data_IF_698646714625
#
_entry.id   IF_698646714625
#
_cell.length_a   1.000
_cell.length_b   1.000
_cell.length_c   1.000
_cell.angle_alpha   90.00
_cell.angle_beta   90.00
_cell.angle_gamma   90.00
#
_symmetry.space_group_name_H-M   'P 1'
#
loop_
_entity.id
_entity.type
_entity.pdbx_description
1 polymer ?
#
# COMPACT_ATOMS: atom_id res chain seq x y z
N UNK A 1 10.16 18.94 58.75
CA UNK A 1 11.80 19.17 59.26
C UNK A 1 12.79 18.22 58.52
N UNK A 2 13.84 18.29 58.06
CA UNK A 2 14.80 17.90 57.39
C UNK A 2 15.71 17.17 57.95
N UNK A 3 16.33 15.48 57.87
CA UNK A 3 17.27 15.10 58.50
C UNK A 3 18.59 15.46 57.62
N UNK A 4 19.88 15.48 58.74
CA UNK A 4 21.24 15.27 58.17
C UNK A 4 21.49 14.00 57.17
N UNK A 5 21.27 13.92 55.60
CA UNK A 5 21.91 12.71 55.35
C UNK A 5 23.63 12.41 55.51
N UNK A 6 24.32 13.83 55.87
CA UNK A 6 25.92 12.92 56.45
C UNK A 6 25.82 12.38 57.74
N UNK A 7 25.20 12.97 58.45
CA UNK A 7 25.58 13.08 60.02
C UNK A 7 24.63 11.94 60.82
N UNK A 8 23.75 11.50 60.35
CA UNK A 8 22.25 10.60 60.93
C UNK A 8 21.86 11.91 62.10
N UNK A 9 22.14 13.27 62.14
CA UNK A 9 22.32 13.74 63.22
C UNK A 9 20.61 14.47 63.81
N UNK A 10 19.61 15.53 64.59
CA UNK A 10 18.61 15.88 65.00
C UNK A 10 17.78 16.14 63.77
N UNK A 11 16.90 15.89 63.39
CA UNK A 11 16.15 16.54 62.12
C UNK A 11 15.77 18.11 62.83
N UNK A 12 16.10 19.54 61.73
CA UNK A 12 15.73 20.74 61.87
C UNK A 12 14.88 21.69 60.56
N UNK A 13 14.33 22.58 61.43
CA UNK A 13 13.08 23.25 60.53
C UNK A 13 14.10 23.58 59.43
N UNK A 14 13.34 23.74 58.38
CA UNK A 14 14.27 23.98 57.44
C UNK A 14 13.03 24.97 56.38
N UNK A 15 13.07 26.51 55.99
CA UNK A 15 12.32 26.96 55.07
C UNK A 15 12.44 26.40 54.06
N UNK A 16 11.20 25.84 52.32
CA UNK A 16 11.48 25.89 51.48
C UNK A 16 10.18 26.85 51.20
N UNK A 17 11.11 27.32 49.68
CA UNK A 17 9.76 27.97 49.36
C UNK A 17 8.64 27.26 48.07
N UNK A 18 7.63 27.33 47.96
CA UNK A 18 6.62 26.79 47.49
C UNK A 18 6.06 27.47 45.81
N UNK A 19 5.66 26.54 45.08
CA UNK A 19 5.26 27.04 43.56
C UNK A 19 3.92 27.59 43.79
N UNK A 20 3.63 28.74 43.70
CA UNK A 20 1.82 29.35 43.33
C UNK A 20 1.38 29.02 42.35
N UNK A 21 1.20 28.07 42.04
CA UNK A 21 0.14 27.80 40.76
C UNK A 21 -1.42 28.21 40.87
N UNK A 22 -2.18 28.83 40.12
CA UNK A 22 -3.95 28.95 39.79
C UNK A 22 -4.27 27.89 38.75
N UNK A 23 -5.07 28.32 38.55
CA UNK A 23 -6.33 27.76 37.43
C UNK A 23 -6.20 28.51 37.19
N UNK A 24 -6.78 28.97 35.99
CA UNK A 24 -7.60 30.06 35.41
C UNK A 24 -8.36 29.81 34.28
N UNK A 25 -9.77 30.55 33.94
CA UNK A 25 -10.90 30.48 33.16
C UNK A 25 -10.42 31.17 32.07
N UNK A 26 -10.93 31.10 30.58
CA UNK A 26 -11.03 32.07 29.85
C UNK A 26 -11.74 33.25 30.13
N UNK A 27 -11.16 34.72 30.14
CA UNK A 27 -11.86 35.74 30.18
C UNK A 27 -11.44 36.34 31.47
N UNK A 28 -10.40 35.70 32.68
CA UNK A 28 -9.74 36.41 33.37
C UNK A 28 -8.90 36.81 33.06
N UNK A 29 -7.90 38.00 33.48
CA UNK A 29 -6.89 38.62 33.25
C UNK A 29 -5.58 38.15 33.40
N UNK A 30 -5.17 37.49 32.42
CA UNK A 30 -3.53 36.84 32.31
C UNK A 30 -2.37 37.71 31.82
N UNK A 31 -1.87 39.13 32.27
CA UNK A 31 -1.29 39.38 31.65
C UNK A 31 0.46 39.36 32.89
N UNK A 32 -0.45 39.40 33.91
CA UNK A 32 0.54 38.92 34.86
C UNK A 32 1.01 37.20 35.05
N UNK A 33 0.67 36.70 34.19
CA UNK A 33 0.67 35.23 33.90
C UNK A 33 1.47 34.41 32.87
N UNK A 34 2.68 33.28 32.87
CA UNK A 34 2.88 32.49 31.81
C UNK A 34 2.08 31.28 31.99
N UNK A 35 1.18 31.47 31.00
CA UNK A 35 -0.28 30.40 31.07
C UNK A 35 -0.43 29.34 30.35
N UNK A 36 -0.46 28.11 30.54
CA UNK A 36 -0.28 26.86 30.12
C UNK A 36 -1.92 26.82 29.75
N UNK A 37 -2.25 26.35 28.58
CA UNK A 37 -3.72 25.53 28.44
C UNK A 37 -3.95 24.34 28.73
N UNK A 38 -4.82 23.63 29.73
CA UNK A 38 -4.31 22.35 30.20
C UNK A 38 -5.62 21.35 29.78
N UNK A 39 -7.03 22.51 29.64
CA UNK A 39 -8.38 21.49 29.18
C UNK A 39 -9.28 22.56 28.84
N UNK A 40 -10.47 21.85 28.13
CA UNK A 40 -11.44 22.90 27.78
C UNK A 40 -12.73 21.91 28.28
N UNK A 41 -13.41 22.48 28.68
CA UNK A 41 -14.86 21.94 29.50
C UNK A 41 -15.77 22.22 28.85
N UNK A 42 -16.52 20.79 28.75
CA UNK A 42 -18.13 20.78 27.77
C UNK A 42 -19.09 20.19 28.92
N UNK A 43 -20.62 20.24 28.18
CA UNK A 43 -21.31 19.63 29.13
C UNK A 43 -21.70 18.54 28.57
N UNK A 44 -21.81 17.29 29.43
CA UNK A 44 -22.27 16.43 29.66
C UNK A 44 -23.86 16.29 28.67
N UNK A 45 -24.12 14.95 28.72
CA UNK A 45 -25.34 14.39 28.05
C UNK A 45 -26.59 14.68 29.68
N UNK A 46 -25.58 14.69 30.57
CA UNK A 46 -26.37 14.70 31.87
C UNK A 46 -26.12 16.17 32.49
N UNK A 47 -26.06 17.18 31.37
CA UNK A 47 -25.83 18.73 32.13
C UNK A 47 -24.59 19.03 32.90
N UNK A 48 -23.95 17.94 33.54
CA UNK A 48 -22.50 18.24 34.57
C UNK A 48 -21.73 18.52 33.26
N UNK A 49 -20.48 19.39 34.06
CA UNK A 49 -18.86 19.65 33.11
C UNK A 49 -18.07 18.23 33.34
N UNK A 50 -17.51 18.52 31.96
CA UNK A 50 -16.50 16.93 31.67
C UNK A 50 -15.69 18.07 30.99
N UNK A 51 -14.63 17.54 31.01
CA UNK A 51 -13.42 17.55 30.44
C UNK A 51 -13.23 17.01 28.59
N UNK A 52 -13.19 18.01 27.67
CA UNK A 52 -13.64 17.63 26.60
C UNK A 52 -12.25 16.69 25.90
N UNK A 53 -12.64 15.69 25.35
CA UNK A 53 -11.63 14.60 24.93
C UNK A 53 -11.17 14.83 23.63
N UNK A 54 -12.54 16.08 22.69
CA UNK A 54 -11.70 16.47 21.23
C UNK A 54 -10.06 17.58 21.85
N UNK A 55 -10.28 18.16 23.24
CA UNK A 55 -8.71 19.00 23.04
C UNK A 55 -7.95 18.25 23.40
N UNK A 56 -6.44 18.49 22.94
CA UNK A 56 -5.38 18.15 23.05
C UNK A 56 -4.59 18.80 23.90
N UNK A 57 -3.66 19.33 25.22
CA UNK A 57 -2.87 20.06 25.64
C UNK A 57 -1.51 20.11 25.12
N UNK A 58 -1.10 21.12 25.28
CA UNK A 58 0.44 20.92 24.95
C UNK A 58 1.26 19.39 25.73
N UNK A 59 2.03 18.63 25.01
CA UNK A 59 2.25 17.41 26.18
C UNK A 59 3.85 17.32 25.95
N UNK A 60 4.56 17.22 26.83
CA UNK A 60 6.04 17.11 26.65
C UNK A 60 6.01 15.22 26.73
N UNK A 61 5.45 14.22 26.66
CA UNK A 61 5.52 13.43 26.04
C UNK A 61 4.25 12.76 25.76
N UNK A 62 4.36 12.06 24.61
CA UNK A 62 2.92 11.40 23.96
C UNK A 62 2.30 10.49 24.82
N UNK A 63 2.64 9.85 25.46
CA UNK A 63 1.75 8.96 26.56
C UNK A 63 0.98 9.95 27.66
N UNK A 64 1.12 11.25 27.75
CA UNK A 64 0.40 12.21 27.97
C UNK A 64 -1.06 12.51 27.49
N UNK A 65 -1.21 12.55 26.77
CA UNK A 65 -2.62 12.18 25.86
C UNK A 65 -3.16 11.12 25.07
N UNK A 66 -4.07 9.94 25.62
CA UNK A 66 -4.19 9.00 25.27
C UNK A 66 -4.83 9.56 23.46
N UNK A 67 -5.19 10.65 23.62
CA UNK A 67 -5.63 10.86 21.73
C UNK A 67 -4.59 10.75 21.07
N UNK A 68 -3.37 11.47 21.15
CA UNK A 68 -2.01 11.28 20.74
C UNK A 68 -1.62 10.08 20.39
N UNK A 69 -1.32 9.24 21.42
CA UNK A 69 -1.49 7.84 21.59
C UNK A 69 -2.45 7.12 20.35
N UNK A 70 -3.64 7.00 20.61
CA UNK A 70 -4.70 6.56 19.42
C UNK A 70 -4.09 7.36 18.09
N UNK A 71 -3.92 8.46 17.87
CA UNK A 71 -3.48 8.56 16.13
C UNK A 71 -2.43 7.92 15.84
N UNK A 72 -0.93 7.69 16.71
CA UNK A 72 -0.34 7.06 16.19
C UNK A 72 -0.77 5.62 15.80
N UNK A 73 -1.45 4.91 16.78
CA UNK A 73 -1.73 3.63 16.77
C UNK A 73 -3.15 3.24 15.18
N UNK A 74 -3.62 4.47 14.88
CA UNK A 74 -4.33 3.91 13.83
C UNK A 74 -3.66 4.31 12.68
N UNK A 75 -2.70 5.36 12.50
CA UNK A 75 -1.59 5.28 11.35
C UNK A 75 -0.88 4.10 11.38
N UNK A 76 -0.43 3.57 12.18
CA UNK A 76 0.09 2.25 12.95
C UNK A 76 -0.58 0.86 11.83
N UNK A 77 -1.74 0.50 12.12
CA UNK A 77 -2.80 -0.21 11.67
C UNK A 77 -2.85 0.03 10.59
N UNK A 78 -3.50 0.93 9.62
CA UNK A 78 -3.43 1.21 8.26
C UNK A 78 -2.31 0.87 7.82
N UNK A 79 -1.23 1.83 7.93
CA UNK A 79 0.21 0.88 6.94
C UNK A 79 0.14 -0.29 7.32
N UNK A 80 0.04 -0.78 8.54
CA UNK A 80 0.18 -2.66 8.58
C UNK A 80 -0.78 -2.95 7.59
N UNK A 81 -2.02 -2.94 7.64
CA UNK A 81 -2.72 -3.59 6.85
C UNK A 81 -2.40 -3.36 5.27
N UNK A 82 -1.64 -2.06 5.08
CA UNK A 82 -1.46 -2.19 3.48
C UNK A 82 -0.18 -2.82 3.31
N UNK A 83 0.86 -3.08 4.31
CA UNK A 83 1.88 -3.88 3.79
C UNK A 83 1.59 -5.78 3.54
N UNK A 84 0.77 -6.29 4.58
CA UNK A 84 0.03 -7.06 4.30
C UNK A 84 -0.71 -7.60 3.06
N UNK A 85 -1.61 -6.52 2.42
CA UNK A 85 -2.34 -6.56 1.38
C UNK A 85 -1.03 -6.66 -0.08
N UNK A 86 -0.19 -5.79 0.14
CA UNK A 86 0.50 -5.62 -1.12
C UNK A 86 1.42 -7.06 -0.85
N UNK A 87 1.76 -7.55 0.53
CA UNK A 87 2.67 -8.80 0.70
C UNK A 87 1.64 -10.11 0.03
N UNK A 88 1.29 -9.81 0.19
CA UNK A 88 -0.42 -10.74 -0.20
C UNK A 88 -0.43 -11.12 -1.64
N UNK A 89 -0.39 -10.04 -2.15
CA UNK A 89 -0.47 -10.03 -3.92
C UNK A 89 0.64 -10.76 -4.27
N UNK A 90 1.76 -10.23 -4.15
CA UNK A 90 3.36 -10.46 -4.03
C UNK A 90 3.13 -12.44 -4.29
N UNK A 91 2.66 -12.69 -2.85
CA UNK A 91 2.68 -14.41 -2.51
C UNK A 91 1.86 -15.45 -3.79
N UNK A 92 1.02 -14.26 -3.96
CA UNK A 92 -0.42 -14.98 -5.14
C UNK A 92 0.23 -15.19 -6.16
N UNK A 93 1.21 -13.98 -7.06
CA UNK A 93 1.49 -14.06 -8.20
C UNK A 93 3.12 -14.69 -8.11
N UNK A 94 4.27 -14.65 -7.18
CA UNK A 94 5.56 -15.39 -7.45
C UNK A 94 4.86 -16.93 -6.50
N UNK A 95 5.02 -17.61 -7.69
CA UNK A 95 5.63 -19.38 -6.78
C UNK A 95 6.75 -19.41 -6.27
N UNK A 96 7.17 -18.89 -5.77
CA UNK A 96 8.45 -18.89 -4.80
C UNK A 96 10.20 -18.32 -5.53
N UNK A 97 9.64 -17.58 -6.87
CA UNK A 97 10.82 -16.59 -7.60
C UNK A 97 10.75 -15.32 -7.10
N UNK A 98 10.95 -14.62 -7.01
CA UNK A 98 11.35 -13.39 -7.06
C UNK A 98 11.95 -12.56 -8.09
N UNK A 99 11.07 -12.92 -9.18
CA UNK A 99 11.14 -12.14 -10.28
C UNK A 99 10.30 -10.85 -10.37
N UNK A 100 10.95 -9.57 -10.19
CA UNK A 100 10.73 -8.44 -9.73
C UNK A 100 10.33 -7.95 -11.58
N UNK A 101 9.25 -7.53 -11.89
CA UNK A 101 8.26 -6.95 -13.27
C UNK A 101 8.55 -5.20 -13.23
N UNK A 102 9.11 -4.74 -14.04
CA UNK A 102 8.83 -3.09 -14.03
C UNK A 102 7.47 -2.43 -13.68
N UNK A 103 6.86 -3.33 -13.95
CA UNK A 103 5.29 -3.10 -14.16
C UNK A 103 4.84 -3.23 -12.23
N UNK A 104 5.59 -3.56 -11.82
CA UNK A 104 5.37 -4.17 -10.19
C UNK A 104 6.21 -2.77 -9.25
N UNK A 105 7.35 -2.03 -10.15
CA UNK A 105 8.41 -1.00 -8.97
C UNK A 105 7.60 -0.21 -8.20
N UNK A 106 6.61 0.45 -8.82
CA UNK A 106 5.85 1.37 -7.47
C UNK A 106 5.18 0.71 -6.46
N UNK A 107 4.48 -0.59 -6.80
CA UNK A 107 3.98 -1.30 -5.46
C UNK A 107 5.16 -2.15 -4.65
N UNK A 108 6.29 -1.85 -5.12
CA UNK A 108 7.40 -2.94 -4.29
C UNK A 108 7.71 -1.52 -3.45
N UNK A 109 8.16 -0.47 -4.28
CA UNK A 109 8.13 1.26 -3.57
C UNK A 109 7.75 1.51 -2.64
N UNK A 110 6.01 1.38 -3.30
CA UNK A 110 5.14 1.34 -1.79
C UNK A 110 4.97 0.15 -0.50
N UNK A 111 5.39 -0.56 -0.77
CA UNK A 111 5.95 -2.07 0.30
C UNK A 111 6.93 -1.25 0.98
N UNK A 112 7.96 -1.08 0.58
CA UNK A 112 8.81 -0.70 1.01
C UNK A 112 9.40 0.72 2.05
N UNK A 113 8.50 1.72 1.24
CA UNK A 113 8.13 2.91 2.39
C UNK A 113 7.56 2.44 3.67
N UNK A 114 6.08 1.44 3.63
CA UNK A 114 5.60 1.44 4.85
C UNK A 114 6.89 0.23 5.65
N UNK A 115 7.07 -1.05 5.11
CA UNK A 115 7.93 -1.66 5.72
C UNK A 115 8.87 -0.97 6.67
N UNK A 116 9.81 -0.06 5.85
CA UNK A 116 10.94 1.07 6.50
C UNK A 116 9.95 1.93 7.53
N UNK A 117 8.86 1.70 7.43
CA UNK A 117 8.56 3.26 8.39
C UNK A 117 8.09 2.30 9.69
N UNK A 118 7.07 1.17 9.84
CA UNK A 118 6.53 0.69 10.57
C UNK A 118 7.30 0.17 11.94
N UNK A 119 8.20 -0.55 12.29
CA UNK A 119 8.87 -0.56 13.10
C UNK A 119 10.17 0.41 13.77
N UNK A 120 9.65 2.07 13.44
CA UNK A 120 9.94 2.73 13.65
C UNK A 120 8.80 3.54 14.49
N UNK A 121 7.99 3.15 14.07
CA UNK A 121 6.62 4.21 14.58
C UNK A 121 6.30 2.94 15.95
N UNK A 122 6.41 1.54 15.66
CA UNK A 122 6.30 0.63 16.52
C UNK A 122 6.67 0.77 17.62
N UNK A 123 8.25 1.15 17.60
CA UNK A 123 9.15 1.51 18.81
C UNK A 123 8.71 2.87 19.10
N UNK A 124 7.99 3.86 18.63
CA UNK A 124 7.82 5.48 18.87
C UNK A 124 6.75 4.84 20.23
N UNK A 125 5.48 3.56 19.40
CA UNK A 125 4.39 3.75 20.37
C UNK A 125 3.96 2.99 21.71
N UNK A 126 5.16 1.85 21.40
CA UNK A 126 5.71 0.90 22.64
C UNK A 126 6.72 1.78 23.61
N UNK A 127 7.01 2.88 23.35
CA UNK A 127 7.64 3.90 24.21
C UNK A 127 7.36 4.76 23.84
N UNK A 128 6.14 5.45 24.27
CA UNK A 128 5.31 6.61 24.45
C UNK A 128 6.07 7.66 25.12
N UNK A 129 6.73 7.49 25.92
CA UNK A 129 7.83 8.57 26.54
C UNK A 129 8.49 9.49 25.84
N UNK A 130 8.18 9.66 24.59
CA UNK A 130 9.04 10.64 23.39
C UNK A 130 8.27 11.58 23.43
N UNK A 131 8.76 12.83 23.25
CA UNK A 131 8.55 13.98 22.79
C UNK A 131 7.51 13.97 21.08
N UNK A 132 6.46 14.60 21.43
CA UNK A 132 5.05 14.61 20.41
C UNK A 132 6.18 15.03 18.64
N UNK A 133 7.00 15.94 19.13
CA UNK A 133 7.72 16.60 17.84
C UNK A 133 8.72 15.24 16.99
N UNK A 134 8.93 14.34 18.24
CA UNK A 134 9.80 13.00 17.37
C UNK A 134 9.22 12.55 16.55
N UNK A 135 7.44 11.57 17.08
CA UNK A 135 6.28 11.52 16.41
C UNK A 135 6.11 11.80 15.04
N UNK A 136 5.92 13.66 14.76
CA UNK A 136 5.42 13.93 14.35
C UNK A 136 6.55 14.17 13.07
N UNK A 137 7.94 14.17 13.29
CA UNK A 137 8.85 14.33 12.22
C UNK A 137 8.95 12.69 11.55
N UNK A 138 8.26 11.75 12.11
CA UNK A 138 8.79 10.39 11.59
C UNK A 138 7.20 10.15 10.70
N UNK A 139 6.30 11.13 10.97
CA UNK A 139 5.06 10.68 10.47
C UNK A 139 5.39 11.95 9.13
N UNK A 140 5.50 12.72 9.53
CA UNK A 140 5.91 13.99 8.25
C UNK A 140 7.07 13.43 6.80
N UNK A 141 7.83 12.30 7.63
CA UNK A 141 9.01 11.69 6.52
C UNK A 141 8.20 10.44 5.76
N UNK A 142 7.22 9.64 6.44
CA UNK A 142 6.35 8.90 5.80
C UNK A 142 5.60 9.42 5.07
N UNK A 143 4.44 10.64 5.11
CA UNK A 143 3.66 11.12 4.20
C UNK A 143 4.50 12.16 3.08
N UNK A 144 6.06 12.44 3.45
CA UNK A 144 6.53 12.81 2.50
C UNK A 144 7.26 11.97 1.24
N UNK A 145 7.09 10.75 1.48
CA UNK A 145 7.99 9.77 1.07
C UNK A 145 6.14 8.96 0.19
N UNK A 146 5.44 8.94 0.68
CA UNK A 146 3.82 8.77 0.11
C UNK A 146 3.92 9.65 -0.80
N UNK A 147 3.97 11.18 -0.73
CA UNK A 147 3.64 11.76 -2.15
C UNK A 147 4.24 11.21 -3.10
N UNK A 148 5.32 10.63 -3.55
CA UNK A 148 5.74 9.90 -4.80
C UNK A 148 4.78 9.09 -5.47
N UNK A 149 4.24 8.48 -4.92
CA UNK A 149 2.59 8.10 -5.57
C UNK A 149 1.57 9.00 -5.61
N UNK A 150 1.46 10.05 -5.46
CA UNK A 150 0.54 10.88 -5.45
C UNK A 150 0.30 11.88 -7.05
N UNK A 151 -0.55 11.53 -7.72
CA UNK A 151 -0.90 12.30 -8.79
C UNK A 151 -1.05 14.11 -8.87
N UNK A 152 -1.81 14.23 -7.24
CA UNK A 152 -1.78 15.64 -7.02
C UNK A 152 -1.22 15.94 -5.38
N UNK A 153 -0.66 17.19 -5.71
CA UNK A 153 -0.03 18.11 -4.41
C UNK A 153 1.08 17.74 -3.81
N UNK A 154 1.87 18.57 -3.34
CA UNK A 154 3.52 18.96 -3.16
C UNK A 154 3.77 18.29 -1.57
N UNK A 155 4.99 17.46 -1.06
CA UNK A 155 5.41 17.22 0.37
C UNK A 155 5.45 18.79 1.17
N UNK A 156 5.75 19.87 0.61
CA UNK A 156 5.76 20.91 1.16
C UNK A 156 4.10 21.73 1.65
N UNK A 157 3.33 20.91 1.36
CA UNK A 157 1.62 20.99 1.50
C UNK A 157 1.42 20.41 2.80
N UNK A 158 2.30 19.81 3.71
CA UNK A 158 2.12 18.54 4.25
C UNK A 158 1.38 19.53 6.12
N UNK A 159 0.89 19.25 6.69
CA UNK A 159 0.34 19.89 8.10
C UNK A 159 1.59 20.48 8.83
N UNK A 160 1.76 21.62 9.34
CA UNK A 160 2.87 22.02 10.18
C UNK A 160 2.83 21.62 11.97
N UNK A 161 3.62 21.66 12.51
CA UNK A 161 3.92 21.42 13.75
C UNK A 161 3.45 22.78 14.50
N UNK A 162 2.81 22.47 15.76
CA UNK A 162 2.11 23.59 16.26
C UNK A 162 1.84 22.87 17.40
N UNK A 163 2.96 23.00 18.44
CA UNK A 163 3.01 22.40 19.97
C UNK A 163 2.29 22.92 20.73
N UNK A 164 1.39 24.30 20.68
CA UNK A 164 0.66 24.81 21.15
C UNK A 164 -0.89 24.00 20.94
N UNK A 165 -1.07 23.35 19.71
CA UNK A 165 -2.31 22.80 18.90
C UNK A 165 -1.91 21.48 18.37
N UNK A 166 -1.14 20.80 19.37
CA UNK A 166 -0.49 19.52 19.17
C UNK A 166 -1.82 18.39 18.56
N UNK A 167 -3.12 18.67 19.05
CA UNK A 167 -4.15 17.92 18.38
C UNK A 167 -4.25 17.45 17.18
N UNK A 168 -4.90 19.04 16.78
CA UNK A 168 -4.82 19.26 15.39
C UNK A 168 -3.84 19.33 14.58
N UNK A 169 -2.61 19.54 14.87
CA UNK A 169 -1.60 19.21 13.69
C UNK A 169 -1.39 17.39 13.22
N UNK A 170 -1.52 16.77 14.46
CA UNK A 170 -1.95 15.34 14.47
C UNK A 170 -2.82 14.88 14.21
N UNK A 171 -3.76 15.30 13.75
CA UNK A 171 -5.20 14.84 13.42
C UNK A 171 -5.36 15.41 11.78
N UNK A 172 -4.76 16.42 11.32
CA UNK A 172 -4.31 17.00 10.34
C UNK A 172 -3.66 16.49 9.42
N UNK A 173 -1.86 15.49 10.22
CA UNK A 173 -1.05 14.76 9.48
C UNK A 173 -2.17 13.22 9.35
N UNK A 174 -2.49 12.78 10.44
CA UNK A 174 -3.39 11.52 10.32
C UNK A 174 -4.57 11.68 9.18
N UNK A 175 -5.17 12.68 8.81
CA UNK A 175 -5.90 12.77 7.47
C UNK A 175 -4.85 12.69 6.51
N UNK A 176 -4.25 13.60 6.26
CA UNK A 176 -3.10 13.78 5.11
C UNK A 176 -2.35 12.08 4.87
N UNK A 177 -1.77 11.77 5.58
CA UNK A 177 -1.62 10.15 5.73
C UNK A 177 -2.46 8.91 5.30
N UNK A 178 -3.81 9.15 5.66
CA UNK A 178 -5.01 8.36 5.18
C UNK A 178 -5.35 8.42 3.70
N UNK A 179 -5.47 9.55 3.23
CA UNK A 179 -5.42 10.10 2.04
C UNK A 179 -4.49 9.79 1.34
N UNK A 180 -3.19 9.43 1.35
CA UNK A 180 -2.47 9.30 0.42
C UNK A 180 -2.30 7.56 0.34
N UNK A 181 -2.48 7.36 1.64
CA UNK A 181 -2.57 5.76 1.79
C UNK A 181 -3.75 5.39 0.81
N UNK A 182 -4.55 6.04 -0.04
CA UNK A 182 -5.61 5.55 -0.37
C UNK A 182 -5.63 5.83 -1.70
N UNK A 183 -4.21 5.91 -2.26
CA UNK A 183 -3.95 6.69 -3.52
C UNK A 183 -3.72 5.25 -4.50
N UNK A 184 -5.06 5.50 -5.64
CA UNK A 184 -4.81 4.04 -6.26
C UNK A 184 -3.80 3.90 -7.26
N UNK A 185 -2.65 3.40 -7.05
CA UNK A 185 -1.06 3.29 -7.94
C UNK A 185 -2.12 2.57 -9.24
N UNK A 186 -2.46 3.10 -10.58
CA UNK A 186 -3.12 2.56 -11.62
C UNK A 186 -2.07 1.95 -11.86
N UNK A 187 -2.11 0.23 -12.01
CA UNK A 187 -1.08 -0.36 -12.46
C UNK A 187 -1.82 -1.18 -13.58
N UNK A 188 -1.37 0.12 -14.59
CA UNK A 188 -2.08 -0.38 -16.09
C UNK A 188 -1.51 -1.75 -17.14
N UNK A 189 -0.84 -2.17 -16.17
CA UNK A 189 -0.76 -4.23 -16.85
C UNK A 189 -1.18 -4.90 -15.76
N UNK A 190 -2.11 -5.82 -15.35
CA UNK A 190 -2.74 -6.61 -14.71
C UNK A 190 -2.07 -7.96 -15.04
N UNK A 191 -1.30 -8.71 -14.39
CA UNK A 191 -1.02 -10.47 -14.62
C UNK A 191 -2.44 -10.83 -14.43
N UNK A 192 -2.80 -11.99 -15.72
CA UNK A 192 -3.84 -13.07 -15.39
C UNK A 192 -3.09 -14.00 -15.06
N UNK A 193 -3.44 -14.82 -14.20
CA UNK A 193 -3.09 -16.09 -13.89
C UNK A 193 -3.50 -17.18 -14.90
N UNK A 194 -2.44 -18.06 -14.97
CA UNK A 194 -2.56 -19.15 -16.14
C UNK A 194 -2.58 -20.49 -15.20
N UNK A 195 -3.78 -20.88 -15.13
CA UNK A 195 -3.22 -22.76 -14.19
C UNK A 195 -3.27 -23.72 -15.36
N UNK A 196 -2.27 -24.63 -15.35
CA UNK A 196 -1.85 -25.46 -16.08
C UNK A 196 -2.62 -26.26 -15.65
N UNK A 197 -3.88 -26.66 -16.99
CA UNK A 197 -5.00 -27.65 -16.47
C UNK A 197 -4.69 -29.09 -16.95
N UNK A 198 -4.09 -28.67 -17.78
CA UNK A 198 -3.55 -30.37 -18.71
C UNK A 198 -1.75 -30.00 -19.26
N UNK A 199 -0.99 -31.59 -19.73
CA UNK A 199 -0.41 -31.26 -20.39
C UNK A 199 -0.46 -30.49 -21.82
N UNK A 200 0.48 -29.24 -22.33
CA UNK A 200 -0.17 -28.24 -22.96
C UNK A 200 -0.92 -27.28 -23.12
N UNK A 201 -2.01 -27.22 -21.70
CA UNK A 201 -2.53 -26.25 -21.95
C UNK A 201 -3.02 -25.64 -20.11
N UNK A 202 -3.21 -24.43 -20.82
CA UNK A 202 -2.90 -23.38 -19.80
C UNK A 202 -4.18 -22.33 -20.02
N UNK A 203 -5.03 -21.96 -18.39
CA UNK A 203 -6.37 -21.19 -18.69
C UNK A 203 -6.03 -20.27 -17.68
N UNK A 204 -6.99 -19.14 -18.18
CA UNK A 204 -6.36 -17.46 -16.73
C UNK A 204 -8.15 -17.34 -16.93
N UNK A 205 -8.54 -16.82 -15.86
CA UNK A 205 -10.09 -16.91 -15.32
C UNK A 205 -10.09 -15.30 -15.64
N UNK A 206 -10.83 -14.57 -16.18
CA UNK A 206 -11.32 -13.14 -16.72
C UNK A 206 -11.98 -11.95 -15.42
N UNK A 207 -11.67 -12.17 -14.41
CA UNK A 207 -12.24 -11.45 -13.43
C UNK A 207 -12.49 -10.17 -13.09
N UNK A 208 -11.92 -9.22 -14.04
CA UNK A 208 -12.25 -7.96 -14.00
C UNK A 208 -12.73 -7.47 -15.37
N UNK A 209 -14.33 -6.93 -15.45
CA UNK A 209 -14.64 -6.31 -17.13
C UNK A 209 -13.53 -5.71 -17.66
N UNK A 210 -13.33 -4.85 -16.62
CA UNK A 210 -11.95 -3.60 -17.01
C UNK A 210 -11.14 -4.40 -17.78
N UNK A 211 -10.65 -5.70 -17.74
CA UNK A 211 -9.24 -6.12 -18.54
C UNK A 211 -10.08 -6.48 -19.85
N UNK A 212 -11.21 -7.25 -19.94
CA UNK A 212 -11.93 -7.22 -21.21
C UNK A 212 -11.83 -6.46 -22.45
N UNK A 213 -12.18 -5.27 -21.80
CA UNK A 213 -12.04 -3.91 -22.56
C UNK A 213 -10.60 -3.74 -23.21
N UNK A 214 -9.56 -3.81 -22.39
CA UNK A 214 -8.13 -3.66 -22.69
C UNK A 214 -7.51 -4.91 -23.43
N UNK A 215 -6.32 -4.43 -23.66
CA UNK A 215 -5.21 -5.30 -24.90
C UNK A 215 -4.43 -6.48 -24.08
N UNK A 216 -4.89 -7.90 -24.77
CA UNK A 216 -4.00 -8.82 -23.95
C UNK A 216 -2.60 -9.24 -24.55
N UNK A 217 -1.55 -9.41 -23.75
CA UNK A 217 -0.09 -10.03 -24.02
C UNK A 217 0.10 -11.31 -23.49
N UNK A 218 0.59 -12.06 -24.51
CA UNK A 218 0.97 -13.19 -23.92
C UNK A 218 2.80 -13.46 -23.98
N UNK A 219 3.41 -13.64 -22.87
CA UNK A 219 5.11 -13.67 -22.58
C UNK A 219 5.22 -14.97 -22.78
N UNK A 220 5.82 -15.92 -23.90
CA UNK A 220 6.23 -17.42 -23.92
C UNK A 220 7.87 -17.27 -23.88
N UNK A 221 8.21 -18.33 -23.18
CA UNK A 221 9.48 -18.89 -23.01
C UNK A 221 9.16 -20.29 -22.89
N UNK A 222 10.55 -21.18 -23.70
CA UNK A 222 10.58 -22.25 -23.80
C UNK A 222 12.10 -22.46 -24.09
N UNK A 223 12.49 -24.01 -23.78
CA UNK A 223 13.98 -24.59 -24.20
C UNK A 223 14.10 -24.79 -25.74
N UNK A 224 13.36 -23.94 -26.55
CA UNK A 224 13.57 -24.13 -28.10
C UNK A 224 14.40 -22.70 -28.69
N UNK A 225 14.79 -22.88 -30.11
CA UNK A 225 15.74 -21.68 -30.51
C UNK A 225 14.21 -20.24 -30.62
N UNK A 226 14.43 -19.43 -30.28
CA UNK A 226 13.55 -17.99 -30.05
C UNK A 226 12.76 -17.51 -31.20
N UNK A 227 13.56 -18.31 -32.42
CA UNK A 227 13.25 -17.79 -34.15
C UNK A 227 11.90 -18.70 -33.81
N UNK A 228 12.18 -19.95 -33.58
CA UNK A 228 11.19 -21.44 -33.50
C UNK A 228 9.57 -20.76 -32.87
N UNK A 229 10.09 -20.53 -31.42
CA UNK A 229 9.16 -19.39 -30.82
C UNK A 229 7.96 -18.29 -31.34
N UNK A 230 8.56 -17.61 -32.67
CA UNK A 230 8.41 -16.34 -32.95
C UNK A 230 7.65 -16.89 -34.23
N UNK A 231 8.04 -17.95 -35.06
CA UNK A 231 7.51 -18.28 -36.23
C UNK A 231 6.26 -19.36 -35.55
N UNK A 232 6.44 -20.24 -35.11
CA UNK A 232 6.00 -21.17 -34.71
C UNK A 232 4.00 -21.44 -33.27
N UNK A 233 4.56 -20.12 -32.63
CA UNK A 233 3.18 -20.15 -31.58
C UNK A 233 2.07 -19.34 -32.35
N UNK A 234 2.33 -18.41 -33.66
CA UNK A 234 1.07 -17.99 -33.63
C UNK A 234 0.28 -19.06 -34.83
N UNK A 235 1.03 -19.65 -35.64
CA UNK A 235 0.16 -20.84 -36.39
C UNK A 235 -0.38 -22.02 -35.46
N UNK A 236 0.77 -22.79 -34.75
CA UNK A 236 0.35 -23.92 -34.09
C UNK A 236 -0.27 -23.72 -32.25
N UNK A 237 -0.37 -22.52 -32.05
CA UNK A 237 -0.80 -22.06 -30.31
C UNK A 237 -2.48 -22.31 -30.69
N UNK A 238 -3.71 -22.64 -30.29
CA UNK A 238 -4.90 -22.86 -30.25
C UNK A 238 -5.18 -21.84 -29.04
N UNK A 239 -5.74 -20.71 -29.06
CA UNK A 239 -6.34 -20.02 -28.35
C UNK A 239 -7.86 -19.76 -28.53
N UNK A 240 -8.56 -19.91 -27.40
CA UNK A 240 -10.31 -20.07 -27.21
C UNK A 240 -10.44 -19.86 -25.50
N UNK A 241 -12.21 -19.57 -25.50
CA UNK A 241 -12.23 -19.48 -24.26
C UNK A 241 -12.09 -21.51 -23.78
N UNK A 242 -12.34 -21.96 -22.62
CA UNK A 242 -11.86 -23.02 -21.97
C UNK A 242 -12.82 -24.35 -22.07
N UNK A 243 -13.78 -23.59 -22.47
CA UNK A 243 -15.27 -24.88 -23.21
C UNK A 243 -15.21 -25.13 -24.70
N UNK A 244 -13.95 -24.22 -25.79
CA UNK A 244 -14.11 -24.35 -27.03
C UNK A 244 -12.76 -25.12 -27.36
N UNK A 245 -12.12 -24.55 -26.64
CA UNK A 245 -10.47 -24.89 -26.62
C UNK A 245 -10.46 -26.33 -27.15
N UNK A 246 -10.92 -27.68 -26.48
CA UNK A 246 -10.55 -28.78 -26.71
C UNK A 246 -11.28 -28.91 -28.23
N UNK A 247 -12.37 -28.68 -28.55
CA UNK A 247 -12.52 -28.80 -29.68
C UNK A 247 -12.06 -28.12 -31.16
N UNK A 248 -11.53 -27.12 -30.82
CA UNK A 248 -10.27 -26.28 -31.47
C UNK A 248 -9.00 -27.22 -31.80
N UNK A 249 -8.91 -28.10 -31.06
CA UNK A 249 -7.55 -28.71 -30.75
C UNK A 249 -8.00 -30.18 -31.63
N UNK A 250 -8.82 -31.03 -31.46
CA UNK A 250 -9.90 -32.22 -32.57
C UNK A 250 -10.14 -31.71 -33.50
N UNK A 251 -10.40 -30.58 -33.90
CA UNK A 251 -10.68 -30.19 -35.65
C UNK A 251 -9.54 -29.48 -36.07
N UNK A 252 -8.45 -29.32 -35.24
CA UNK A 252 -7.23 -28.84 -36.07
C UNK A 252 -7.33 -27.33 -36.33
N UNK A 253 -8.67 -26.84 -35.65
CA UNK A 253 -9.06 -25.23 -36.34
C UNK A 253 -8.19 -23.92 -35.38
N UNK A 254 -8.18 -22.87 -36.35
CA UNK A 254 -7.70 -21.34 -35.86
C UNK A 254 -8.35 -21.21 -34.35
N UNK A 255 -7.48 -20.89 -33.46
CA UNK A 255 -8.51 -19.80 -32.62
C UNK A 255 -8.27 -18.81 -32.67
N UNK A 256 -8.42 -17.63 -31.76
CA UNK A 256 -7.35 -16.36 -31.53
C UNK A 256 -6.49 -16.28 -32.22
N UNK A 257 -5.96 -15.45 -33.01
CA UNK A 257 -4.73 -15.07 -33.63
C UNK A 257 -3.97 -14.38 -32.47
N UNK A 258 -2.33 -15.09 -32.40
CA UNK A 258 -1.35 -14.22 -31.63
C UNK A 258 -0.57 -13.66 -32.88
N UNK A 259 -0.53 -12.16 -32.28
CA UNK A 259 0.67 -11.70 -33.08
C UNK A 259 2.01 -11.73 -32.21
N UNK A 260 3.08 -11.31 -33.05
CA UNK A 260 4.16 -11.72 -32.38
C UNK A 260 4.70 -10.14 -32.62
N UNK A 261 5.04 -9.51 -31.44
CA UNK A 261 5.97 -8.25 -31.06
C UNK A 261 7.33 -8.17 -30.74
N UNK A 262 8.09 -7.79 -31.81
CA UNK A 262 9.72 -7.63 -31.17
C UNK A 262 9.73 -6.77 -30.22
N UNK A 263 9.08 -6.15 -29.37
CA UNK A 263 9.16 -5.59 -27.93
C UNK A 263 7.75 -5.16 -27.53
N UNK A 264 7.58 -6.05 -26.36
CA UNK A 264 6.10 -5.41 -25.46
C UNK A 264 5.99 -3.87 -25.73
N UNK A 265 4.44 -3.18 -25.29
CA UNK A 265 4.19 -1.93 -24.87
C UNK A 265 4.64 -1.55 -23.75
N UNK A 266 4.63 -0.34 -23.51
CA UNK A 266 5.54 0.28 -22.55
C UNK A 266 5.29 0.22 -21.28
N UNK A 267 3.87 -0.44 -21.24
CA UNK A 267 3.36 -0.75 -19.93
C UNK A 267 3.64 -2.30 -19.37
N UNK A 268 4.42 -2.93 -20.38
CA UNK A 268 4.99 -4.54 -19.92
C UNK A 268 6.43 -4.40 -20.09
N UNK A 269 6.97 -4.75 -19.01
CA UNK A 269 8.50 -5.01 -18.88
C UNK A 269 8.82 -6.06 -19.64
N UNK A 270 10.00 -6.05 -20.23
CA UNK A 270 10.78 -6.47 -20.87
C UNK A 270 11.20 -7.64 -20.06
N UNK A 271 11.13 -9.29 -20.25
CA UNK A 271 12.05 -9.81 -19.39
C UNK A 271 12.67 -10.93 -20.41
N UNK A 272 14.14 -10.77 -20.32
CA UNK A 272 15.25 -11.76 -20.58
C UNK A 272 14.67 -12.85 -21.30
N UNK A 273 14.91 -13.67 -22.19
CA UNK A 273 14.68 -14.98 -23.38
C UNK A 273 13.04 -15.07 -23.05
N UNK A 274 12.18 -14.12 -23.35
CA UNK A 274 10.57 -14.18 -23.51
C UNK A 274 10.42 -13.36 -24.89
N UNK A 275 9.60 -14.30 -25.57
CA UNK A 275 9.10 -13.76 -26.69
C UNK A 275 7.47 -13.61 -26.52
N UNK A 276 7.01 -11.94 -27.12
CA UNK A 276 5.82 -11.38 -26.63
C UNK A 276 4.86 -11.39 -28.10
N UNK A 277 2.93 -11.98 -27.65
CA UNK A 277 2.90 -11.74 -29.12
C UNK A 277 0.95 -11.32 -28.07
N UNK A 278 0.76 -10.25 -29.38
CA UNK A 278 -0.64 -9.57 -28.91
C UNK A 278 -1.77 -10.44 -29.02
N UNK A 279 -2.54 -10.90 -28.25
CA UNK A 279 -3.80 -11.21 -28.50
C UNK A 279 -4.47 -10.51 -29.27
N UNK A 280 -5.19 -11.16 -30.47
CA UNK A 280 -6.05 -10.58 -31.57
C UNK A 280 -7.71 -10.64 -31.40
N UNK A 281 -8.08 -9.51 -30.37
CA UNK A 281 -9.83 -9.55 -29.97
C UNK A 281 -10.60 -9.68 -31.13
N UNK A 282 -10.61 -10.37 -31.82
CA UNK A 282 -11.35 -10.04 -33.05
C UNK A 282 -12.29 -11.81 -33.02
N UNK A 283 -13.51 -11.77 -33.71
CA UNK A 283 -14.24 -13.18 -34.14
C UNK A 283 -14.65 -13.74 -33.00
N UNK A 284 -15.49 -14.85 -33.76
CA UNK A 284 -16.52 -15.57 -32.77
C UNK A 284 -15.51 -16.53 -31.20
N UNK A 285 -14.04 -16.53 -31.43
CA UNK A 285 -13.55 -17.16 -30.19
C UNK A 285 -13.20 -16.28 -29.42
N UNK A 286 -13.10 -14.79 -29.66
CA UNK A 286 -13.15 -13.73 -28.62
C UNK A 286 -14.47 -13.56 -27.98
N UNK A 287 -15.19 -13.58 -28.74
CA UNK A 287 -16.94 -13.46 -28.04
C UNK A 287 -16.95 -14.40 -26.88
N UNK A 288 -16.76 -15.82 -27.41
CA UNK A 288 -16.96 -16.83 -26.29
C UNK A 288 -16.26 -16.43 -25.43
N UNK A 289 -15.18 -16.24 -25.29
CA UNK A 289 -14.12 -16.10 -23.97
C UNK A 289 -14.73 -15.06 -23.25
N UNK A 290 -15.08 -13.52 -23.68
CA UNK A 290 -16.15 -12.67 -23.04
C UNK A 290 -17.12 -13.22 -22.54
N UNK A 291 -18.14 -14.27 -22.94
CA UNK A 291 -18.68 -15.18 -22.54
C UNK A 291 -18.36 -15.68 -21.25
N UNK A 292 -17.53 -16.30 -21.28
CA UNK A 292 -17.17 -17.55 -20.43
C UNK A 292 -16.06 -17.10 -19.65
N UNK A 293 -16.09 -15.80 -19.92
CA UNK A 293 -14.42 -15.11 -18.55
C UNK A 293 -13.50 -16.08 -18.41
N UNK A 294 -13.19 -17.06 -19.58
CA UNK A 294 -11.92 -17.52 -19.34
C UNK A 294 -11.26 -17.30 -20.44
N UNK A 295 -9.81 -17.62 -20.62
CA UNK A 295 -9.11 -17.97 -22.24
C UNK A 295 -7.98 -18.76 -21.92
N UNK A 296 -7.93 -19.73 -22.70
CA UNK A 296 -7.10 -21.02 -23.08
C UNK A 296 -6.39 -20.79 -23.82
N UNK A 297 -4.54 -21.06 -23.43
CA UNK A 297 -3.91 -20.92 -24.60
C UNK A 297 -3.51 -22.97 -24.47
N UNK A 298 -3.32 -23.44 -25.95
CA UNK A 298 -3.36 -25.01 -26.07
C UNK A 298 -1.79 -24.48 -26.99
N UNK A 299 -0.69 -25.31 -26.33
CA UNK A 299 0.94 -24.80 -27.30
C UNK A 299 1.31 -26.02 -27.17
N UNK A 300 1.84 -26.98 -28.50
CA UNK A 300 2.33 -28.19 -29.06
C UNK A 300 3.25 -28.28 -27.58
N UNK A 301 3.40 -30.36 -27.24
CA UNK A 301 4.52 -30.20 -26.37
C UNK A 301 5.64 -30.54 -27.04
N UNK A 302 6.28 -29.78 -27.99
CA UNK A 302 7.54 -29.62 -28.75
C UNK A 302 8.30 -28.41 -28.01
N UNK A 303 7.58 -27.59 -27.83
CA UNK A 303 8.01 -26.77 -26.46
C UNK A 303 8.32 -26.88 -25.47
N UNK A 304 9.34 -27.81 -25.24
CA UNK A 304 9.76 -28.29 -23.79
C UNK A 304 10.14 -27.06 -22.75
N UNK A 305 9.74 -27.49 -22.09
CA UNK A 305 10.07 -26.61 -20.20
C UNK A 305 9.20 -24.98 -20.73
N UNK A 306 7.89 -25.53 -21.67
CA UNK A 306 7.20 -24.04 -21.64
C UNK A 306 6.70 -23.28 -20.30
N UNK A 307 6.69 -22.20 -20.22
CA UNK A 307 6.49 -20.81 -19.59
C UNK A 307 5.24 -20.33 -20.11
N UNK A 308 4.54 -19.46 -19.62
CA UNK A 308 3.39 -18.67 -20.02
C UNK A 308 2.98 -17.56 -19.32
N UNK A 309 3.17 -16.43 -19.49
CA UNK A 309 2.20 -15.29 -18.60
C UNK A 309 1.32 -14.32 -19.82
N UNK A 310 0.31 -14.27 -19.36
CA UNK A 310 -0.93 -13.56 -19.90
C UNK A 310 -0.81 -12.43 -18.94
N UNK A 311 -0.69 -10.81 -19.87
CA UNK A 311 -0.91 -9.66 -19.34
C UNK A 311 -1.91 -8.95 -20.13
N UNK A 312 -3.42 -8.42 -19.11
CA UNK A 312 -3.86 -7.33 -19.39
C UNK A 312 -3.49 -6.11 -19.42
N UNK A 313 -3.36 -5.24 -20.51
CA UNK A 313 -3.34 -3.75 -20.49
C UNK A 313 -3.88 -3.15 -20.26
N UNK A 314 -4.81 -2.87 -18.79
CA UNK A 314 -5.85 -1.27 -19.10
C UNK A 314 -5.45 -0.23 -20.13
N UNK A 315 -6.95 0.14 -21.13
CA UNK A 315 -6.77 1.41 -21.52
C UNK A 315 -7.20 2.33 -21.13
#
# INVERSE_FOLDING_TARGET
AAADENSGGSEREVVLAAKTLRILFEGEPLDDYVTLKIAELTRSASGKFAASDAYVPPCLFLSSSPQLVAYLRRILEMISAKSSELAGQRRQRSAGLVEFTMSEAANFWFLHTVNATIPVLMHLHNNADVHPEDVFLALARLAGELFTFSGEGHPKDLPQYSHDNVGASFAAMEKKISDLMGTIIPTKCAPVPLEKTRESLFTGKLRDDRLLEGQFYLAVSAEVPEEKIIREVPLKAKVSSSDRVDQLIAAALRGITLRHLPSPPSEIPVQPGRQYFQVDKSGDHWEAVKKSRSISFYIPPEFKNLKLELMGVKE
#
